data_IF_374381647597
#
_entry.id   IF_374381647597
#
_cell.length_a   1.000
_cell.length_b   1.000
_cell.length_c   1.000
_cell.angle_alpha   90.00
_cell.angle_beta   90.00
_cell.angle_gamma   90.00
#
_symmetry.space_group_name_H-M   'P 1'
#
loop_
_entity.id
_entity.type
_entity.pdbx_description
1 polymer ?
#
# COMPACT_ATOMS: atom_id res chain seq x y z
N UNK A 1 0.80 -9.40 -10.84
CA UNK A 1 0.31 -7.76 -11.10
C UNK A 1 1.76 -7.63 -10.65
N UNK A 2 2.15 -6.32 -11.72
CA UNK A 2 3.41 -6.21 -11.52
C UNK A 2 2.71 -4.38 -11.24
N UNK A 3 3.79 -3.44 -11.25
CA UNK A 3 3.38 -2.33 -10.69
C UNK A 3 3.44 -1.64 -11.81
N UNK A 4 3.40 -1.28 -13.41
CA UNK A 4 2.88 -0.85 -14.14
C UNK A 4 1.58 -1.03 -14.60
N UNK A 5 1.25 -2.85 -14.29
CA UNK A 5 -0.60 -2.97 -14.13
C UNK A 5 -1.03 -2.21 -13.34
N UNK A 6 -0.93 -2.26 -11.81
CA UNK A 6 -1.27 -1.13 -11.08
C UNK A 6 -1.65 -0.10 -11.25
N UNK A 7 -0.58 0.69 -12.01
CA UNK A 7 -0.33 1.75 -11.78
C UNK A 7 -2.03 1.99 -13.55
N UNK A 8 -1.77 1.55 -14.08
CA UNK A 8 -2.55 1.66 -15.36
C UNK A 8 -3.71 1.38 -14.83
N UNK A 9 -4.26 0.07 -14.23
CA UNK A 9 -5.73 0.06 -13.85
C UNK A 9 -5.99 1.15 -13.03
N UNK A 10 -5.38 1.80 -12.03
CA UNK A 10 -5.98 2.58 -10.90
C UNK A 10 -5.96 3.73 -11.65
N UNK A 11 -5.18 4.34 -13.04
CA UNK A 11 -4.78 6.02 -14.13
C UNK A 11 -6.80 5.39 -14.92
N UNK A 12 -7.33 4.25 -14.89
CA UNK A 12 -8.38 3.94 -15.62
C UNK A 12 -9.56 4.14 -14.71
N UNK A 13 -9.49 4.00 -13.42
CA UNK A 13 -10.32 4.16 -12.02
C UNK A 13 -10.59 3.00 -11.55
N UNK A 14 -9.69 2.08 -11.47
CA UNK A 14 -9.80 0.96 -10.91
C UNK A 14 -9.61 1.62 -9.29
N UNK A 15 -9.69 0.74 -8.39
CA UNK A 15 -9.66 1.10 -6.99
C UNK A 15 -9.67 0.02 -6.35
N UNK A 16 -10.25 -1.24 -6.61
CA UNK A 16 -10.46 -2.82 -6.46
C UNK A 16 -9.22 -3.70 -6.54
N UNK A 17 -8.47 -4.19 -5.50
CA UNK A 17 -6.96 -4.22 -5.85
C UNK A 17 -6.98 -5.63 -5.03
N UNK A 18 -7.95 -5.65 -4.34
CA UNK A 18 -7.81 -7.04 -3.09
C UNK A 18 -7.36 -8.51 -3.18
N UNK A 19 -6.94 -8.85 -2.51
CA UNK A 19 -6.40 -10.17 -2.59
C UNK A 19 -5.12 -10.49 -3.80
N UNK A 20 -4.42 -9.55 -4.47
CA UNK A 20 -3.45 -9.51 -5.04
C UNK A 20 -2.23 -9.87 -4.74
N UNK A 21 -1.16 -10.64 -5.31
CA UNK A 21 0.36 -10.39 -5.09
C UNK A 21 0.77 -9.85 -6.02
N UNK A 22 1.55 -8.66 -4.78
CA UNK A 22 2.22 -7.59 -5.17
C UNK A 22 3.65 -7.16 -4.19
N UNK A 23 3.98 -8.46 -3.85
CA UNK A 23 5.31 -8.97 -3.66
C UNK A 23 6.27 -8.12 -4.58
N UNK A 24 7.33 -7.82 -3.83
CA UNK A 24 8.47 -7.20 -4.24
C UNK A 24 8.70 -6.49 -5.83
N UNK A 25 7.66 -5.54 -5.52
CA UNK A 25 7.33 -4.50 -6.56
C UNK A 25 8.14 -3.02 -5.96
N UNK A 26 8.57 -2.30 -6.98
CA UNK A 26 8.94 -0.85 -7.26
C UNK A 26 7.99 -0.18 -7.19
N UNK A 27 7.12 0.81 -6.07
CA UNK A 27 5.87 1.44 -6.28
C UNK A 27 6.12 3.38 -5.97
N UNK A 28 7.31 3.37 -5.28
CA UNK A 28 7.78 4.57 -5.18
C UNK A 28 7.27 5.67 -5.64
N UNK A 29 6.83 7.01 -5.21
CA UNK A 29 6.58 8.09 -4.98
C UNK A 29 5.21 8.38 -6.42
N UNK A 30 4.14 6.81 -6.05
CA UNK A 30 3.33 6.96 -6.99
C UNK A 30 1.72 7.13 -5.93
N UNK A 31 0.79 7.42 -7.22
CA UNK A 31 -0.04 7.73 -5.92
C UNK A 31 -1.52 6.19 -6.08
N UNK A 32 -1.34 6.07 -4.88
CA UNK A 32 -2.41 4.79 -5.00
C UNK A 32 -3.69 5.07 -3.70
N UNK A 33 -3.55 6.74 -3.62
CA UNK A 33 -4.86 7.06 -2.84
C UNK A 33 -6.21 6.32 -2.76
N UNK A 34 -6.71 5.59 -1.78
CA UNK A 34 -8.24 5.04 -1.90
C UNK A 34 -8.19 3.86 -2.69
N UNK A 35 -7.03 3.33 -2.79
CA UNK A 35 -7.29 1.96 -3.62
C UNK A 35 -7.40 1.08 -2.00
N UNK A 36 -7.84 -0.55 -2.68
CA UNK A 36 -8.38 -1.28 -1.28
C UNK A 36 -7.54 -2.43 -1.86
N UNK A 37 -6.74 -2.37 -0.98
CA UNK A 37 -5.56 -3.64 -1.16
C UNK A 37 -5.84 -4.67 0.09
N UNK A 38 -7.04 -4.94 0.26
CA UNK A 38 -7.65 -5.67 1.43
C UNK A 38 -7.10 -7.02 0.81
N UNK A 39 -5.93 -7.60 1.95
CA UNK A 39 -6.16 -9.14 1.46
C UNK A 39 -4.67 -9.46 1.06
N UNK A 40 -3.49 -8.05 0.25
CA UNK A 40 -3.09 -8.57 -0.84
C UNK A 40 -1.63 -9.01 -0.21
N UNK A 41 -0.67 -9.10 -0.91
CA UNK A 41 0.80 -9.57 -0.16
C UNK A 41 1.61 -8.48 -0.63
N UNK A 42 2.48 -7.60 -0.09
CA UNK A 42 3.31 -6.91 -0.43
C UNK A 42 4.51 -7.09 0.61
N UNK A 43 5.41 -8.34 0.88
CA UNK A 43 6.68 -8.55 1.30
C UNK A 43 7.73 -8.15 0.05
N UNK A 44 8.53 -7.24 0.80
CA UNK A 44 9.44 -7.14 0.15
C UNK A 44 8.96 -5.73 -1.35
N UNK A 45 7.69 -5.35 -1.24
CA UNK A 45 7.98 -4.21 -1.83
C UNK A 45 8.31 -2.86 -1.45
N UNK A 46 8.29 -1.86 -2.28
CA UNK A 46 8.90 -0.44 -1.85
C UNK A 46 7.79 1.05 -2.24
N UNK A 47 7.08 0.79 -1.39
CA UNK A 47 6.06 2.24 -1.40
C UNK A 47 6.57 3.40 -0.89
N UNK A 48 7.65 3.61 -0.33
CA UNK A 48 8.04 4.54 -0.30
C UNK A 48 7.63 5.91 -0.80
N UNK A 49 7.33 6.96 0.24
CA UNK A 49 7.35 8.71 -0.72
C UNK A 49 5.81 8.80 -1.50
N UNK A 50 5.22 7.52 -0.99
CA UNK A 50 3.72 7.39 -2.09
C UNK A 50 2.72 7.98 -0.73
N UNK A 51 1.98 7.91 -2.26
CA UNK A 51 0.32 8.41 -1.11
C UNK A 51 -0.82 7.60 -1.34
N UNK A 52 -1.05 6.98 0.08
CA UNK A 52 -1.54 5.59 0.03
C UNK A 52 -2.73 6.24 1.17
N UNK A 53 -3.01 7.90 0.51
CA UNK A 53 -4.35 8.13 1.95
C UNK A 53 -5.22 7.55 1.64
N UNK A 54 -6.22 7.30 2.40
CA UNK A 54 -7.31 6.41 2.73
C UNK A 54 -7.27 5.13 1.74
N UNK A 55 -6.13 4.73 1.84
CA UNK A 55 -5.87 2.60 1.02
C UNK A 55 -6.53 2.28 2.07
N UNK A 56 -6.94 1.22 1.49
CA UNK A 56 -7.73 0.18 2.68
C UNK A 56 -6.48 -1.39 2.37
N UNK A 57 -5.30 -1.40 3.80
CA UNK A 57 -4.49 -2.79 3.83
C UNK A 57 -5.16 -3.20 4.89
N UNK A 58 -6.81 -3.81 4.80
CA UNK A 58 -7.10 -4.80 6.22
C UNK A 58 -6.62 -6.25 5.79
N UNK A 59 -6.19 -6.74 6.77
CA UNK A 59 -5.81 -8.12 6.43
C UNK A 59 -4.77 -8.20 5.23
N UNK A 60 -3.91 -7.26 4.80
CA UNK A 60 -2.72 -7.10 3.92
C UNK A 60 -1.22 -7.41 4.59
N UNK A 61 -0.75 -8.23 3.94
CA UNK A 61 0.63 -8.76 4.51
C UNK A 61 1.70 -7.80 3.87
N UNK A 62 1.85 -7.17 4.87
CA UNK A 62 3.14 -5.49 4.59
C UNK A 62 4.55 -6.20 5.28
N UNK A 63 4.66 -7.10 5.92
CA UNK A 63 6.06 -7.30 6.58
C UNK A 63 7.28 -7.13 5.59
N UNK A 64 8.12 -6.78 6.14
CA UNK A 64 9.12 -6.32 5.28
C UNK A 64 9.15 -5.24 4.07
N UNK A 65 7.47 -4.70 4.04
CA UNK A 65 7.46 -3.67 2.78
C UNK A 65 8.33 -2.58 3.30
N UNK A 66 8.60 -1.82 2.14
CA UNK A 66 8.91 -0.49 2.75
C UNK A 66 8.27 0.35 2.52
N UNK A 67 7.68 1.48 3.82
CA UNK A 67 6.55 2.77 3.43
C UNK A 67 7.63 3.54 4.04
N UNK A 68 8.64 4.01 3.88
CA UNK A 68 9.11 5.25 4.44
C UNK A 68 8.67 6.37 3.49
N UNK A 69 8.17 7.58 4.61
CA UNK A 69 7.48 8.29 4.00
C UNK A 69 6.48 8.47 3.39
N UNK A 70 5.68 7.30 3.28
CA UNK A 70 4.13 6.98 2.57
C UNK A 70 3.23 8.01 3.47
N UNK A 71 2.11 8.37 2.70
CA UNK A 71 1.73 9.16 3.18
C UNK A 71 0.17 8.34 3.87
N UNK A 72 -0.40 7.99 4.56
CA UNK A 72 -1.10 6.51 5.28
C UNK A 72 -1.98 7.34 5.51
N UNK A 73 -2.16 8.37 5.51
CA UNK A 73 -3.42 9.02 6.38
C UNK A 73 -4.66 8.84 5.96
N UNK A 74 -5.30 8.52 7.30
CA UNK A 74 -6.74 8.26 6.89
C UNK A 74 -6.63 6.51 6.11
N UNK A 75 -5.67 5.57 6.04
CA UNK A 75 -5.60 4.46 5.70
C UNK A 75 -5.73 3.17 6.86
N UNK A 76 -6.63 2.32 6.31
CA UNK A 76 -6.94 1.34 7.01
C UNK A 76 -5.94 0.43 7.38
N UNK A 77 -5.47 0.08 8.79
CA UNK A 77 -4.03 -0.73 8.61
C UNK A 77 -4.26 -1.87 8.64
N UNK A 78 -3.13 -2.92 8.43
CA UNK A 78 -3.77 -4.69 8.63
C UNK A 78 -4.51 -4.86 9.24
N UNK A 79 -4.49 -4.53 10.91
CA UNK A 79 -5.52 -4.81 11.81
C UNK A 79 -6.70 -3.97 12.31
N UNK A 80 -6.87 -3.21 10.90
CA UNK A 80 -8.38 -2.37 10.95
C UNK A 80 -8.32 -1.28 11.45
N UNK A 81 -6.84 -0.44 12.00
CA UNK A 81 -7.11 0.58 12.71
C UNK A 81 -6.59 2.04 11.51
N UNK A 82 -7.36 2.77 11.57
CA UNK A 82 -7.01 3.94 11.07
C UNK A 82 -5.66 4.59 11.66
N UNK A 83 -5.18 4.78 10.25
CA UNK A 83 -3.53 5.70 10.33
C UNK A 83 -3.94 7.28 10.18
N UNK A 84 -2.95 7.95 10.81
CA UNK A 84 -3.68 9.47 10.54
C UNK A 84 -2.06 10.10 10.22
N UNK A 85 -1.21 9.45 9.88
CA UNK A 85 0.45 10.24 10.08
C UNK A 85 1.07 10.19 8.53
N UNK A 86 1.98 10.62 8.50
CA UNK A 86 3.06 9.96 7.92
C UNK A 86 3.76 8.53 8.73
N UNK A 87 4.41 8.00 8.05
CA UNK A 87 5.39 6.74 8.48
C UNK A 87 6.92 6.90 8.27
N UNK A 88 7.09 6.69 9.44
CA UNK A 88 8.83 7.80 9.48
C UNK A 88 9.97 6.10 9.37
N UNK A 89 9.27 5.11 10.03
CA UNK A 89 10.30 4.10 9.63
C UNK A 89 10.82 3.74 8.26
N UNK A 90 12.11 3.04 8.15
CA UNK A 90 11.71 2.32 6.46
C UNK A 90 11.56 1.51 6.35
N UNK A 91 10.88 0.49 7.38
CA UNK A 91 9.81 -0.66 6.97
C UNK A 91 8.54 -1.17 7.92
N UNK A 92 8.02 -1.77 7.61
CA UNK A 92 6.29 -1.86 8.33
C UNK A 92 6.87 -3.01 9.07
N UNK A 93 6.92 -3.96 10.36
CA UNK A 93 7.04 -5.00 10.61
C UNK A 93 5.98 -5.28 11.42
N UNK A 94 4.48 -4.85 11.75
CA UNK A 94 3.42 -5.02 11.87
C UNK A 94 2.60 -6.82 11.47
N UNK A 95 1.55 -6.40 11.21
CA UNK A 95 0.90 -8.03 11.11
C UNK A 95 0.86 -8.13 9.65
#
# INVERSE_FOLDING_TARGET
MDAQEILRRYATGQRDFRSQDLRNLVLTHVNLSGADFTNSKFSGSDLSDSNLTRANFNWAALKGANLSGANMEGAKMPDGRMHNDFLESANYFGI
#
